data_IF_760823796226
#
_entry.id   IF_760823796226
#
_cell.length_a   1.000
_cell.length_b   1.000
_cell.length_c   1.000
_cell.angle_alpha   90.00
_cell.angle_beta   90.00
_cell.angle_gamma   90.00
#
_symmetry.space_group_name_H-M   'P 1'
#
loop_
_entity.id
_entity.type
_entity.pdbx_description
1 polymer ?
#
# COMPACT_ATOMS: atom_id res chain seq x y z
N UNK A 1 12.77 14.44 34.05
CA UNK A 1 11.66 13.78 33.97
C UNK A 1 13.29 12.62 33.51
N UNK A 2 12.91 11.32 33.88
CA UNK A 2 13.52 9.90 33.52
C UNK A 2 13.64 10.22 31.74
N UNK A 3 14.60 9.09 31.56
CA UNK A 3 14.47 8.83 29.72
C UNK A 3 13.23 8.21 29.48
N UNK A 4 13.17 7.26 30.40
CA UNK A 4 11.63 6.12 30.39
C UNK A 4 11.01 6.98 30.23
N UNK A 5 10.38 7.97 30.91
CA UNK A 5 8.96 8.82 31.23
C UNK A 5 9.05 9.48 29.92
N UNK A 6 10.48 10.31 28.98
CA UNK A 6 10.45 10.56 27.84
C UNK A 6 9.77 9.05 26.62
N UNK A 7 10.29 8.35 26.78
CA UNK A 7 10.14 7.53 26.32
C UNK A 7 8.46 6.66 25.98
N UNK A 8 8.09 7.16 27.38
CA UNK A 8 6.67 6.39 27.76
C UNK A 8 5.65 7.58 27.23
N UNK A 9 5.44 9.00 27.19
CA UNK A 9 5.05 10.38 26.85
C UNK A 9 4.83 10.51 25.10
N UNK A 10 6.21 9.93 24.38
CA UNK A 10 6.50 9.51 23.28
C UNK A 10 5.60 8.60 22.53
N UNK A 11 5.73 7.50 23.20
CA UNK A 11 4.92 6.19 22.75
C UNK A 11 3.80 6.27 22.97
N UNK A 12 3.01 7.09 23.54
CA UNK A 12 1.72 7.68 23.93
C UNK A 12 1.00 8.76 23.06
N UNK A 13 2.01 9.84 23.45
CA UNK A 13 1.31 10.94 22.33
C UNK A 13 1.73 11.13 21.10
N UNK A 14 2.64 10.10 20.31
CA UNK A 14 3.12 9.89 19.26
C UNK A 14 1.83 9.53 18.49
N UNK A 15 1.38 8.16 18.60
CA UNK A 15 0.34 7.70 17.43
C UNK A 15 -1.06 8.61 17.56
N UNK A 16 -1.24 8.90 18.91
CA UNK A 16 -2.61 9.71 19.37
C UNK A 16 -2.18 11.17 18.83
N UNK A 17 -1.46 12.11 18.50
CA UNK A 17 -0.91 13.35 17.12
C UNK A 17 -1.28 12.94 16.33
N UNK A 18 -0.97 11.66 15.40
CA UNK A 18 -0.95 11.04 14.35
C UNK A 18 -2.37 10.75 14.34
N UNK A 19 -3.26 10.05 14.71
CA UNK A 19 -4.59 10.11 14.69
C UNK A 19 -5.25 10.95 14.65
N UNK A 20 -5.01 12.27 15.34
CA UNK A 20 -6.07 13.33 15.11
C UNK A 20 -5.54 14.22 13.68
N UNK A 21 -4.10 14.47 13.61
CA UNK A 21 -3.72 14.99 12.44
C UNK A 21 -4.20 13.84 10.94
N UNK A 22 -4.18 12.50 10.78
CA UNK A 22 -5.05 11.90 9.58
C UNK A 22 -5.93 12.18 9.87
N UNK A 23 -6.75 11.87 10.53
CA UNK A 23 -8.66 11.71 11.28
C UNK A 23 -8.45 13.49 10.46
N UNK A 24 -8.28 14.70 11.01
CA UNK A 24 -8.60 16.03 10.62
C UNK A 24 -8.28 16.41 9.05
N UNK A 25 -7.18 16.07 8.66
CA UNK A 25 -6.59 16.16 7.36
C UNK A 25 -7.53 15.07 6.12
N UNK A 26 -7.98 13.97 6.61
CA UNK A 26 -8.75 13.43 5.32
C UNK A 26 -10.17 13.57 5.72
N UNK A 27 -10.64 14.00 6.59
CA UNK A 27 -11.78 15.13 6.64
C UNK A 27 -11.62 16.41 5.66
N UNK A 28 -10.44 16.97 5.96
CA UNK A 28 -10.36 17.80 4.69
C UNK A 28 -10.64 17.57 3.30
N UNK A 29 -9.44 16.47 3.09
CA UNK A 29 -9.27 16.15 1.97
C UNK A 29 -10.95 15.86 1.40
N UNK A 30 -11.65 14.87 2.40
CA UNK A 30 -12.73 14.24 1.62
C UNK A 30 -13.67 15.57 1.31
N UNK A 31 -14.11 16.40 2.07
CA UNK A 31 -14.61 17.66 1.59
C UNK A 31 -14.48 18.60 0.83
N UNK A 32 -12.98 18.92 0.55
CA UNK A 32 -12.77 19.55 -0.50
C UNK A 32 -12.07 18.67 -1.54
N UNK A 33 -12.55 17.66 -1.90
CA UNK A 33 -11.84 16.71 -2.99
C UNK A 33 -12.50 15.79 -3.67
N UNK A 34 -12.79 14.89 -2.11
CA UNK A 34 -13.66 13.63 -2.72
C UNK A 34 -15.28 13.97 -2.48
N UNK A 35 -15.81 14.65 -2.04
CA UNK A 35 -17.39 14.83 -2.21
C UNK A 35 -17.71 15.37 -3.61
N UNK A 36 -17.13 16.11 -3.99
CA UNK A 36 -17.56 16.87 -5.62
C UNK A 36 -16.92 16.00 -6.70
N UNK A 37 -16.05 14.66 -6.54
CA UNK A 37 -15.24 13.83 -7.55
C UNK A 37 -16.33 12.32 -7.08
N UNK A 38 -16.35 12.31 -6.16
CA UNK A 38 -17.71 10.83 -5.32
C UNK A 38 -18.58 10.90 -6.21
N UNK A 39 -19.65 12.02 -7.06
CA UNK A 39 -20.15 11.56 -7.76
C UNK A 39 -19.35 11.65 -9.16
N UNK A 40 -19.78 10.48 -10.20
CA UNK A 40 -19.46 10.20 -11.35
C UNK A 40 -19.59 11.56 -11.73
N UNK A 41 -18.13 12.23 -12.98
CA UNK A 41 -18.37 12.87 -13.89
C UNK A 41 -19.49 13.17 -14.45
N UNK A 42 -20.25 13.98 -15.13
CA UNK A 42 -21.53 14.15 -15.59
C UNK A 42 -21.94 14.19 -16.67
N UNK A 43 -20.14 13.95 -17.61
CA UNK A 43 -19.85 13.52 -18.51
C UNK A 43 -17.94 13.11 -18.63
N UNK A 44 -17.46 11.90 -18.60
CA UNK A 44 -16.41 11.52 -19.00
C UNK A 44 -15.91 12.21 -20.46
N UNK A 45 -14.47 12.48 -20.25
CA UNK A 45 -14.07 12.68 -21.87
C UNK A 45 -13.66 12.28 -22.49
N UNK A 46 -14.36 12.46 -24.03
CA UNK A 46 -14.40 12.11 -25.21
C UNK A 46 -13.19 11.05 -25.60
N UNK A 47 -12.25 11.65 -25.50
CA UNK A 47 -10.19 11.35 -25.71
C UNK A 47 -9.70 10.98 -24.69
N UNK A 48 -9.97 9.71 -24.79
CA UNK A 48 -9.51 9.07 -23.62
C UNK A 48 -7.43 8.65 -24.11
N UNK A 49 -6.39 8.51 -23.01
CA UNK A 49 -5.13 8.53 -23.37
C UNK A 49 -5.08 7.31 -23.39
N UNK A 50 -4.03 6.64 -24.54
CA UNK A 50 -3.56 4.90 -24.72
C UNK A 50 -3.10 4.35 -23.32
N UNK A 51 -3.60 3.02 -23.07
CA UNK A 51 -3.04 2.24 -21.31
C UNK A 51 -2.39 1.03 -21.67
N UNK A 52 -1.35 0.87 -21.11
CA UNK A 52 -0.86 -0.07 -20.77
C UNK A 52 -0.82 -0.86 -19.46
N UNK A 53 -1.22 -2.16 -19.26
CA UNK A 53 -2.08 -2.60 -17.75
C UNK A 53 -0.67 -3.83 -17.95
N UNK A 54 0.05 -3.80 -17.23
CA UNK A 54 1.22 -4.47 -16.81
C UNK A 54 0.84 -5.37 -15.51
N UNK A 55 0.51 -7.06 -15.97
CA UNK A 55 -0.02 -7.56 -14.20
C UNK A 55 1.64 -9.45 -14.22
N UNK A 56 2.14 -8.49 -13.60
CA UNK A 56 3.18 -9.05 -13.15
C UNK A 56 2.88 -10.76 -12.80
N UNK A 57 3.37 -11.94 -13.19
CA UNK A 57 2.61 -12.74 -11.99
C UNK A 57 4.27 -13.86 -11.90
N UNK A 58 3.84 -14.83 -10.94
CA UNK A 58 5.01 -15.83 -10.82
C UNK A 58 4.14 -16.95 -9.62
N UNK A 59 3.86 -18.12 -10.52
CA UNK A 59 2.99 -19.25 -9.55
C UNK A 59 1.96 -18.47 -9.30
N UNK A 60 0.77 -17.98 -10.06
CA UNK A 60 -0.38 -17.61 -9.52
C UNK A 60 -1.57 -18.41 -10.13
N UNK A 61 -1.55 -19.30 -10.33
CA UNK A 61 -2.35 -20.63 -10.46
C UNK A 61 -3.93 -19.94 -10.40
N UNK A 62 -3.97 -19.83 -9.19
CA UNK A 62 -4.86 -19.94 -8.34
C UNK A 62 -5.96 -18.68 -8.43
N UNK A 63 -5.45 -17.43 -8.49
CA UNK A 63 -5.75 -16.37 -8.72
C UNK A 63 -6.23 -15.63 -10.25
N UNK A 64 -5.13 -16.39 -10.76
CA UNK A 64 -4.78 -15.44 -12.34
C UNK A 64 -6.30 -15.39 -13.35
N UNK A 65 -6.78 -16.43 -12.62
CA UNK A 65 -8.42 -16.52 -13.75
C UNK A 65 -9.02 -15.56 -13.67
N UNK A 66 -9.05 -14.88 -12.28
CA UNK A 66 -10.60 -14.05 -11.73
C UNK A 66 -9.69 -12.81 -12.18
N UNK A 67 -8.59 -12.43 -12.53
CA UNK A 67 -7.34 -11.22 -12.41
C UNK A 67 -7.87 -11.34 -14.21
N UNK A 68 -7.68 -12.20 -15.18
CA UNK A 68 -7.97 -12.23 -16.15
C UNK A 68 -9.45 -11.71 -16.36
N UNK A 69 -10.28 -12.74 -16.10
CA UNK A 69 -11.65 -12.40 -15.94
C UNK A 69 -12.15 -10.82 -15.95
N UNK A 70 -11.98 -10.31 -15.01
CA UNK A 70 -12.31 -8.87 -14.60
C UNK A 70 -11.76 -8.26 -15.55
N UNK A 71 -10.24 -7.76 -16.00
CA UNK A 71 -9.22 -7.03 -17.19
C UNK A 71 -10.63 -7.45 -18.14
N UNK A 72 -11.59 -8.23 -18.63
CA UNK A 72 -12.10 -8.58 -19.69
C UNK A 72 -13.61 -7.36 -19.88
N UNK A 73 -13.67 -7.02 -18.95
CA UNK A 73 -15.04 -6.21 -18.30
C UNK A 73 -14.45 -4.71 -18.19
N UNK A 74 -13.51 -3.86 -18.26
CA UNK A 74 -12.72 -2.84 -18.17
C UNK A 74 -13.69 -2.19 -19.40
N UNK A 75 -14.52 -0.66 -18.60
CA UNK A 75 -14.93 -0.06 -19.51
C UNK A 75 -13.97 0.94 -19.51
N UNK A 76 -13.01 0.92 -20.32
CA UNK A 76 -12.13 2.32 -21.39
C UNK A 76 -11.93 2.00 -22.33
N UNK A 77 -11.70 2.87 -23.47
CA UNK A 77 -11.78 2.44 -25.10
C UNK A 77 -10.37 1.69 -25.81
N UNK A 78 -9.55 2.73 -25.11
CA UNK A 78 -8.25 2.15 -25.70
C UNK A 78 -6.82 1.45 -24.72
N UNK A 79 -7.20 0.36 -24.17
CA UNK A 79 -6.21 -0.65 -23.07
C UNK A 79 -5.44 -1.82 -23.96
N UNK A 80 -4.27 -1.79 -23.54
CA UNK A 80 -3.95 -3.61 -23.67
C UNK A 80 -3.50 -3.56 -22.01
N UNK A 81 -3.32 -5.40 -22.22
CA UNK A 81 -2.78 -5.82 -20.82
C UNK A 81 -1.85 -7.09 -21.14
N UNK A 82 -0.60 -6.73 -20.95
CA UNK A 82 0.72 -7.41 -21.28
C UNK A 82 1.11 -8.42 -19.17
N UNK A 83 0.79 -9.36 -19.38
CA UNK A 83 0.73 -10.22 -18.32
C UNK A 83 2.27 -10.94 -18.81
N UNK A 84 2.95 -10.88 -17.20
CA UNK A 84 4.13 -10.96 -17.11
C UNK A 84 4.71 -12.19 -16.39
N UNK A 85 4.97 -13.12 -17.28
CA UNK A 85 5.02 -14.29 -16.62
C UNK A 85 6.79 -14.67 -16.15
N UNK A 86 6.80 -14.33 -14.78
CA UNK A 86 8.29 -13.98 -14.23
C UNK A 86 8.46 -15.93 -13.91
N UNK A 87 8.48 -16.30 -15.01
CA UNK A 87 9.44 -18.03 -15.36
C UNK A 87 8.54 -19.02 -14.34
N UNK A 88 6.96 -18.67 -14.08
CA UNK A 88 6.50 -19.53 -13.28
C UNK A 88 6.51 -20.79 -13.86
N UNK A 89 6.14 -22.19 -12.69
CA UNK A 89 6.51 -23.47 -12.77
C UNK A 89 4.70 -24.09 -13.18
N UNK A 90 4.15 -23.20 -12.13
CA UNK A 90 2.93 -23.91 -12.56
C UNK A 90 1.80 -23.84 -13.79
N UNK A 91 0.63 -23.81 -13.40
CA UNK A 91 -0.33 -23.49 -14.67
C UNK A 91 -0.84 -22.17 -15.27
N UNK A 92 0.02 -21.24 -14.16
CA UNK A 92 -0.10 -19.73 -14.43
C UNK A 92 -0.10 -19.37 -16.29
N UNK A 93 0.96 -20.00 -16.76
CA UNK A 93 0.77 -19.21 -18.21
C UNK A 93 0.10 -19.98 -18.67
N UNK A 94 -0.64 -20.39 -18.83
CA UNK A 94 -1.46 -21.85 -19.52
C UNK A 94 -2.54 -21.22 -19.35
N UNK A 95 -2.83 -20.75 -18.26
CA UNK A 95 -4.22 -20.36 -18.18
C UNK A 95 -4.13 -19.01 -18.55
N UNK A 96 -3.04 -17.71 -18.40
CA UNK A 96 -3.29 -16.73 -19.26
C UNK A 96 -2.85 -16.93 -20.42
N UNK A 97 -2.23 -18.16 -21.64
CA UNK A 97 -2.93 -17.95 -23.19
C UNK A 97 -3.63 -18.33 -23.28
N UNK A 98 -4.97 -19.31 -22.46
CA UNK A 98 -6.62 -19.25 -23.08
C UNK A 98 -6.86 -17.81 -22.71
N UNK A 99 -6.52 -17.16 -21.85
CA UNK A 99 -7.45 -15.69 -22.34
C UNK A 99 -6.31 -14.73 -23.01
N UNK A 100 -5.15 -14.95 -23.52
CA UNK A 100 -4.83 -14.09 -24.49
C UNK A 100 -5.76 -14.60 -25.93
N UNK A 101 -5.40 -15.67 -26.01
CA UNK A 101 -6.29 -16.15 -27.19
C UNK A 101 -8.16 -16.54 -27.38
N UNK A 102 -8.38 -15.31 -26.15
CA UNK A 102 -9.53 -14.66 -26.35
C UNK A 102 -10.36 -13.47 -26.47
N UNK A 103 -9.56 -12.90 -26.45
CA UNK A 103 -9.06 -11.18 -26.15
C UNK A 103 -7.92 -11.16 -26.87
N UNK A 104 -8.00 -9.64 -27.98
CA UNK A 104 -6.85 -9.26 -28.59
C UNK A 104 -6.23 -8.18 -27.93
N UNK A 105 -6.68 -7.84 -26.87
CA UNK A 105 -5.98 -6.67 -26.39
C UNK A 105 -4.96 -7.18 -24.78
N UNK A 106 -5.48 -8.77 -24.79
CA UNK A 106 -4.31 -9.27 -24.06
C UNK A 106 -2.77 -10.15 -24.45
N UNK A 107 -2.21 -9.77 -24.01
CA UNK A 107 -0.66 -10.58 -24.42
C UNK A 107 0.20 -11.01 -22.89
N UNK A 108 1.02 -12.27 -23.60
CA UNK A 108 1.70 -12.62 -22.25
C UNK A 108 2.85 -12.16 -22.60
N UNK A 109 4.14 -11.93 -21.81
CA UNK A 109 4.82 -11.94 -22.20
C UNK A 109 5.77 -12.65 -20.76
N UNK A 110 6.47 -14.14 -21.73
CA UNK A 110 7.16 -14.93 -20.64
C UNK A 110 8.47 -15.11 -20.64
N UNK A 111 8.91 -15.13 -19.28
CA UNK A 111 10.58 -14.84 -18.80
C UNK A 111 11.02 -16.38 -19.11
N UNK A 112 12.88 -16.24 -19.35
CA UNK A 112 13.38 -17.59 -18.97
C UNK A 112 13.30 -18.30 -17.56
N UNK A 113 14.06 -17.01 -16.88
CA UNK A 113 14.43 -17.34 -15.34
C UNK A 113 13.56 -16.59 -14.93
N UNK A 114 13.28 -16.76 -13.24
CA UNK A 114 12.83 -15.83 -12.07
C UNK A 114 13.78 -14.51 -11.95
N UNK A 115 13.61 -13.22 -12.34
CA UNK A 115 13.98 -12.18 -12.31
C UNK A 115 13.46 -11.32 -11.42
N UNK A 116 12.32 -11.59 -10.44
CA UNK A 116 11.71 -10.84 -9.36
C UNK A 116 10.74 -10.04 -10.19
N UNK A 117 9.67 -9.23 -9.22
CA UNK A 117 8.83 -8.83 -10.19
C UNK A 117 9.38 -6.96 -10.59
N UNK A 118 10.07 -6.02 -9.84
CA UNK A 118 10.66 -4.76 -10.84
C UNK A 118 11.52 -5.36 -11.52
N UNK A 119 12.41 -6.15 -11.95
CA UNK A 119 13.05 -6.13 -12.94
C UNK A 119 12.08 -7.18 -14.07
N UNK A 120 10.87 -8.02 -13.52
CA UNK A 120 9.61 -8.16 -14.71
C UNK A 120 9.15 -7.34 -15.35
N UNK A 121 8.78 -5.94 -14.83
CA UNK A 121 8.06 -4.85 -14.77
C UNK A 121 9.26 -4.60 -15.58
N UNK A 122 10.44 -3.67 -15.43
CA UNK A 122 11.51 -3.38 -16.31
C UNK A 122 11.68 -3.74 -17.43
N UNK A 123 11.71 -5.03 -17.95
CA UNK A 123 11.57 -5.71 -19.07
C UNK A 123 10.53 -5.03 -20.00
N UNK A 124 9.28 -5.24 -19.19
CA UNK A 124 7.99 -5.31 -20.06
C UNK A 124 7.84 -3.66 -20.29
N UNK A 125 7.99 -2.56 -19.41
CA UNK A 125 8.41 -1.30 -19.83
C UNK A 125 9.20 -0.94 -20.93
N UNK A 126 9.85 -1.62 -21.16
CA UNK A 126 11.56 -1.50 -22.21
C UNK A 126 10.48 -2.27 -24.02
N UNK A 127 10.07 -3.29 -23.60
CA UNK A 127 9.32 -3.90 -24.53
C UNK A 127 8.48 -3.75 -25.62
N UNK A 128 7.44 -3.89 -24.32
CA UNK A 128 5.99 -4.06 -24.77
C UNK A 128 4.74 -2.35 -24.27
N UNK A 129 5.71 -1.72 -23.86
CA UNK A 129 5.08 -0.26 -23.34
C UNK A 129 4.82 0.70 -24.08
N UNK A 130 4.45 0.73 -24.72
CA UNK A 130 4.15 2.11 -26.23
C UNK A 130 3.25 2.90 -25.85
N UNK A 131 1.90 2.80 -24.36
CA UNK A 131 0.85 3.70 -24.80
C UNK A 131 1.29 4.78 -23.71
N UNK A 132 0.71 6.03 -23.53
CA UNK A 132 0.92 6.92 -23.13
C UNK A 132 0.64 6.98 -21.13
N UNK A 133 0.20 6.11 -20.73
CA UNK A 133 -0.02 6.00 -19.51
C UNK A 133 0.44 4.30 -19.23
N UNK A 134 0.84 3.76 -18.23
CA UNK A 134 1.44 2.50 -18.10
C UNK A 134 0.41 2.38 -16.54
N UNK A 135 0.12 0.96 -16.55
CA UNK A 135 -1.12 0.96 -14.90
C UNK A 135 -0.35 -0.45 -14.75
N UNK A 136 0.02 -0.56 -13.26
CA UNK A 136 0.24 -1.89 -12.93
C UNK A 136 -0.38 -2.27 -11.87
N UNK A 137 -0.71 -3.67 -11.97
CA UNK A 137 -1.94 -4.06 -10.90
C UNK A 137 -1.05 -5.61 -10.46
N UNK A 138 -1.27 -6.14 -9.15
CA UNK A 138 -0.79 -7.51 -8.98
C UNK A 138 -1.67 -8.21 -9.35
N UNK A 139 -1.35 -9.58 -10.05
CA UNK A 139 -1.63 -11.10 -10.52
C UNK A 139 -2.85 -11.55 -9.57
N UNK A 140 -3.16 -11.42 -8.41
CA UNK A 140 -4.63 -11.78 -7.30
C UNK A 140 -5.30 -10.32 -7.43
N UNK A 141 -5.11 -8.94 -8.19
CA UNK A 141 -6.36 -8.17 -8.42
C UNK A 141 -7.26 -8.13 -8.81
N UNK A 142 -8.27 -7.57 -8.28
CA UNK A 142 -10.17 -7.02 -9.28
C UNK A 142 -9.91 -6.25 -9.17
N UNK A 143 -9.82 -5.37 -10.73
CA UNK A 143 -10.13 -4.06 -10.66
C UNK A 143 -11.80 -4.07 -10.88
N UNK A 144 -12.73 -2.84 -10.95
CA UNK A 144 -13.87 -2.47 -10.88
C UNK A 144 -13.91 -2.29 -12.37
N UNK A 145 -15.13 -2.39 -13.66
CA UNK A 145 -15.47 -1.75 -14.62
C UNK A 145 -14.31 -0.44 -14.81
N UNK A 146 -15.07 0.33 -13.99
CA UNK A 146 -14.63 1.66 -13.63
C UNK A 146 -13.47 2.50 -13.73
N UNK A 147 -12.78 1.18 -12.82
CA UNK A 147 -11.22 1.72 -11.89
C UNK A 147 -10.48 2.63 -12.75
N UNK A 148 -10.07 1.60 -14.14
CA UNK A 148 -9.13 2.42 -15.30
C UNK A 148 -9.65 3.85 -15.35
N UNK A 149 -10.90 4.10 -15.56
CA UNK A 149 -11.32 6.02 -15.54
C UNK A 149 -10.95 6.57 -14.82
N UNK A 150 -11.10 6.16 -13.33
CA UNK A 150 -10.75 6.92 -12.13
C UNK A 150 -9.13 7.03 -12.38
N UNK A 151 -8.68 5.88 -12.23
CA UNK A 151 -6.79 6.21 -12.49
C UNK A 151 -6.07 6.96 -13.36
N UNK A 152 -6.70 7.08 -14.84
CA UNK A 152 -6.68 7.71 -15.69
C UNK A 152 -6.78 8.91 -15.93
N UNK A 153 -8.09 9.55 -15.40
CA UNK A 153 -8.74 11.23 -16.01
C UNK A 153 -8.15 12.21 -14.97
N UNK A 154 -7.36 11.84 -14.07
CA UNK A 154 -6.60 12.72 -13.24
C UNK A 154 -5.38 13.43 -14.35
N UNK A 155 -4.64 12.48 -14.82
CA UNK A 155 -3.59 12.62 -16.26
C UNK A 155 -4.06 13.62 -17.13
N UNK A 156 -5.34 14.17 -17.34
CA UNK A 156 -5.66 14.53 -18.40
C UNK A 156 -5.67 16.42 -17.75
N UNK A 157 -5.93 16.22 -16.50
CA UNK A 157 -6.22 17.80 -15.51
C UNK A 157 -4.94 18.25 -15.26
N UNK A 158 -3.84 17.31 -14.94
CA UNK A 158 -2.53 17.72 -14.10
C UNK A 158 -1.86 17.53 -14.91
N UNK A 159 -0.60 18.18 -15.77
CA UNK A 159 0.11 17.88 -16.13
C UNK A 159 1.63 17.53 -15.82
N UNK A 160 1.55 17.77 -14.30
CA UNK A 160 2.77 17.36 -13.48
C UNK A 160 2.07 16.37 -12.95
N UNK A 161 1.51 15.36 -12.88
CA UNK A 161 0.89 14.61 -12.52
C UNK A 161 1.86 13.33 -12.55
N UNK A 162 2.59 12.74 -11.95
CA UNK A 162 3.65 11.64 -12.03
C UNK A 162 3.04 9.98 -12.08
N UNK A 163 1.99 9.92 -10.98
CA UNK A 163 2.03 8.81 -10.30
C UNK A 163 0.09 9.24 -9.59
N UNK A 164 -0.79 7.93 -10.05
CA UNK A 164 -2.25 7.66 -9.58
C UNK A 164 -2.49 6.19 -9.13
N UNK A 165 -2.52 6.33 -7.64
CA UNK A 165 -2.67 5.32 -6.83
C UNK A 165 -4.14 4.95 -6.62
N UNK A 166 -4.80 3.69 -6.92
CA UNK A 166 -6.14 3.25 -6.55
C UNK A 166 -6.21 3.43 -4.99
N UNK A 167 -7.42 3.07 -4.86
CA UNK A 167 -7.78 2.17 -3.24
C UNK A 167 -8.00 0.98 -2.91
N UNK A 168 -7.25 0.24 -2.81
CA UNK A 168 -6.96 -1.29 -2.42
C UNK A 168 -8.24 -2.00 -1.41
N UNK A 169 -8.99 -2.80 -1.72
CA UNK A 169 -10.00 -3.38 -0.80
C UNK A 169 -10.03 -4.02 -0.21
N UNK A 170 -9.87 -4.77 0.92
CA UNK A 170 -9.60 -6.66 1.12
C UNK A 170 -11.06 -7.36 0.72
N UNK A 171 -10.98 -8.45 0.25
CA UNK A 171 -12.16 -8.80 0.61
C UNK A 171 -12.45 -9.99 1.39
N UNK A 172 -11.54 -10.83 1.56
CA UNK A 172 -11.62 -11.36 2.78
C UNK A 172 -12.22 -11.10 4.31
N UNK A 173 -12.96 -11.63 5.05
CA UNK A 173 -13.16 -11.18 6.15
C UNK A 173 -13.85 -12.36 7.07
N UNK A 174 -13.38 -13.83 6.63
CA UNK A 174 -13.92 -15.07 7.17
C UNK A 174 -13.10 -15.03 8.93
N UNK A 175 -11.51 -14.62 9.24
CA UNK A 175 -11.46 -14.70 10.32
C UNK A 175 -10.90 -13.34 10.97
N UNK A 176 -10.26 -13.18 12.09
CA UNK A 176 -9.82 -12.44 12.86
C UNK A 176 -8.82 -11.23 12.28
N UNK A 177 -7.63 -11.91 11.94
CA UNK A 177 -6.55 -11.52 11.32
C UNK A 177 -6.44 -10.98 9.59
N UNK A 178 -7.72 -11.60 9.05
CA UNK A 178 -8.55 -10.86 7.89
C UNK A 178 -9.47 -9.59 8.23
N UNK A 179 -9.94 -9.81 9.00
CA UNK A 179 -11.03 -8.82 10.12
C UNK A 179 -10.35 -7.15 9.87
N UNK A 180 -9.26 -7.79 10.49
CA UNK A 180 -8.52 -6.50 11.26
C UNK A 180 -7.39 -6.10 10.03
N UNK A 181 -7.40 -6.66 9.15
CA UNK A 181 -6.17 -6.08 7.54
C UNK A 181 -7.55 -5.86 6.83
N UNK A 182 -8.58 -5.93 6.83
CA UNK A 182 -9.74 -5.40 5.82
C UNK A 182 -9.93 -3.98 6.09
N UNK A 183 -10.34 -3.76 7.91
CA UNK A 183 -10.35 -2.84 9.14
C UNK A 183 -9.15 -1.75 8.43
N UNK A 184 -7.40 -2.49 8.76
CA UNK A 184 -6.34 -1.34 8.34
C UNK A 184 -5.92 -0.81 7.36
N UNK A 185 -6.31 -1.67 6.21
CA UNK A 185 -6.57 -1.44 4.41
C UNK A 185 -7.73 -0.22 3.68
N UNK A 186 -8.43 -0.49 4.38
CA UNK A 186 -9.82 0.62 3.89
C UNK A 186 -10.02 1.60 5.12
N UNK A 187 -9.59 1.45 6.27
CA UNK A 187 -9.32 2.43 7.51
C UNK A 187 -8.26 3.08 7.31
N UNK A 188 -7.30 2.63 7.68
CA UNK A 188 -6.12 3.27 8.09
C UNK A 188 -5.16 3.94 7.50
N UNK A 189 -4.70 3.15 6.04
CA UNK A 189 -3.83 2.94 4.92
C UNK A 189 -4.92 4.63 3.85
N UNK A 190 -6.05 4.08 3.69
CA UNK A 190 -6.58 5.13 3.03
C UNK A 190 -6.88 6.47 3.02
N UNK A 191 -6.95 6.36 4.85
CA UNK A 191 -7.33 7.67 5.61
C UNK A 191 -5.68 8.53 5.93
N UNK A 192 -4.56 7.52 6.03
CA UNK A 192 -2.94 8.22 5.81
C UNK A 192 -3.06 8.74 4.39
N UNK A 193 -3.70 8.21 3.20
CA UNK A 193 -2.94 8.67 1.59
C UNK A 193 -4.21 9.73 1.44
N UNK A 194 -5.40 10.16 2.10
CA UNK A 194 -6.37 11.15 2.18
C UNK A 194 -5.43 12.56 2.81
N UNK A 195 -4.90 12.26 4.33
CA UNK A 195 -4.14 12.80 4.49
C UNK A 195 -2.96 13.39 4.04
N UNK A 196 -2.08 12.80 3.37
CA UNK A 196 -0.78 13.05 2.84
C UNK A 196 -1.23 13.49 1.38
N UNK A 197 -2.00 13.29 0.76
CA UNK A 197 -2.54 14.50 0.02
C UNK A 197 -3.11 15.62 -0.05
N UNK A 198 -3.10 16.15 1.18
CA UNK A 198 -3.52 17.19 1.88
C UNK A 198 -2.06 17.77 1.94
N UNK A 199 -1.21 17.43 2.52
CA UNK A 199 0.21 17.73 2.25
C UNK A 199 1.10 17.44 0.92
N UNK A 200 0.09 17.42 -0.08
CA UNK A 200 0.89 17.16 -1.06
C UNK A 200 1.67 15.98 -1.73
N UNK A 201 2.44 15.10 -0.50
CA UNK A 201 3.35 14.10 -1.02
C UNK A 201 2.80 12.81 -0.16
N UNK A 202 3.00 12.05 -1.02
CA UNK A 202 2.75 10.36 -1.09
C UNK A 202 3.74 9.76 -0.43
N UNK A 203 3.63 8.49 0.53
CA UNK A 203 4.43 8.04 0.93
C UNK A 203 5.07 6.59 0.04
N UNK A 204 4.14 5.93 -0.42
CA UNK A 204 4.09 5.07 -1.02
C UNK A 204 2.56 4.97 -2.29
N UNK A 205 3.34 4.65 -3.43
CA UNK A 205 1.93 3.74 -4.31
C UNK A 205 1.54 2.72 -3.58
N UNK A 206 0.25 2.50 -3.90
CA UNK A 206 -0.34 1.11 -3.54
C UNK A 206 0.02 -0.07 -5.15
N UNK A 207 1.35 -0.57 -4.53
CA UNK A 207 1.87 -1.62 -5.98
C UNK A 207 0.61 -2.57 -6.72
N UNK A 208 -0.44 -2.71 -5.55
CA UNK A 208 -1.33 -3.86 -6.13
C UNK A 208 -2.60 -3.01 -7.33
N UNK A 209 -2.46 -1.06 -7.24
CA UNK A 209 -3.15 -0.65 -8.26
C UNK A 209 -2.56 0.68 -8.22
N UNK A 210 -2.02 0.72 -9.54
CA UNK A 210 -1.21 2.09 -9.36
C UNK A 210 -1.23 2.53 -11.05
N UNK A 211 -1.48 3.73 -11.43
CA UNK A 211 -1.03 4.28 -12.61
C UNK A 211 0.26 5.12 -12.63
N UNK A 212 0.88 5.66 -14.17
CA UNK A 212 1.91 6.58 -14.03
C UNK A 212 1.86 6.68 -15.62
N UNK A 213 2.01 8.35 -15.13
CA UNK A 213 2.29 8.78 -16.50
C UNK A 213 3.99 7.86 -17.23
N UNK A 214 4.01 7.74 -18.33
CA UNK A 214 4.47 6.68 -18.90
C UNK A 214 6.18 6.96 -19.28
N UNK A 215 5.89 8.32 -19.79
CA UNK A 215 7.50 8.75 -19.62
C UNK A 215 8.22 9.45 -18.75
N UNK A 216 7.26 9.84 -17.44
CA UNK A 216 7.60 10.11 -15.95
C UNK A 216 8.21 8.69 -15.78
N UNK A 217 7.40 7.72 -15.80
CA UNK A 217 8.28 6.31 -15.52
C UNK A 217 9.25 5.81 -16.16
N UNK A 218 9.83 5.92 -17.49
CA UNK A 218 10.74 5.88 -17.76
C UNK A 218 11.88 6.72 -17.63
N UNK A 219 11.86 8.47 -17.09
CA UNK A 219 12.66 9.23 -16.97
C UNK A 219 13.30 8.83 -15.93
N UNK A 220 12.62 8.46 -14.77
CA UNK A 220 13.09 7.63 -13.55
C UNK A 220 13.78 6.38 -12.96
N UNK A 221 13.61 5.90 -14.55
CA UNK A 221 14.47 4.92 -14.35
C UNK A 221 13.79 3.44 -14.20
N UNK A 222 12.56 3.68 -14.03
CA UNK A 222 11.62 2.59 -13.52
C UNK A 222 11.39 1.89 -12.44
N UNK A 223 11.41 0.62 -12.24
CA UNK A 223 11.65 0.24 -11.17
C UNK A 223 13.02 -0.57 -9.98
N UNK A 224 13.12 -0.18 -9.07
CA UNK A 224 14.28 -0.49 -8.70
C UNK A 224 14.07 -1.58 -7.96
N UNK A 225 15.17 -2.79 -8.96
CA UNK A 225 15.25 -4.63 -8.44
C UNK A 225 16.55 -4.62 -6.74
N UNK A 226 16.94 -3.17 -5.90
CA UNK A 226 17.45 -3.19 -4.90
C UNK A 226 16.89 -2.87 -3.36
N UNK A 227 15.27 -2.98 -3.70
CA UNK A 227 14.16 -2.46 -3.18
C UNK A 227 13.67 -3.96 -2.62
N UNK A 228 12.90 -3.97 -1.62
CA UNK A 228 12.34 -5.07 -1.12
C UNK A 228 10.90 -4.41 -1.43
N UNK A 229 10.68 -3.65 -1.49
CA UNK A 229 9.21 -2.66 -1.84
C UNK A 229 9.75 -1.98 -2.85
N UNK A 230 9.18 -1.98 -4.08
CA UNK A 230 9.81 -1.32 -5.27
C UNK A 230 8.56 0.05 -5.64
N UNK A 231 7.68 -0.03 -4.91
CA UNK A 231 6.35 0.73 -4.90
C UNK A 231 6.84 1.90 -4.11
N UNK A 232 7.55 1.60 -3.43
CA UNK A 232 7.93 2.77 -2.35
C UNK A 232 8.91 3.39 -3.01
N UNK A 233 10.23 2.74 -3.64
CA UNK A 233 10.92 3.14 -4.20
C UNK A 233 10.57 4.45 -5.26
N UNK A 234 10.10 3.47 -6.35
CA UNK A 234 9.32 4.36 -7.43
C UNK A 234 8.56 5.92 -7.08
N UNK A 235 8.14 5.73 -6.08
CA UNK A 235 7.08 6.64 -5.50
C UNK A 235 7.72 8.04 -5.28
N UNK A 236 8.66 7.75 -4.49
CA UNK A 236 10.19 8.92 -4.06
C UNK A 236 10.74 8.88 -5.38
N UNK A 237 11.41 8.64 -6.35
CA UNK A 237 12.07 8.79 -7.31
C UNK A 237 11.32 10.09 -8.15
N UNK A 238 9.83 9.31 -8.63
CA UNK A 238 8.81 10.48 -9.01
C UNK A 238 9.10 11.78 -8.46
N UNK A 239 8.62 11.74 -7.03
CA UNK A 239 8.56 12.81 -6.26
C UNK A 239 9.67 13.62 -6.21
N UNK A 240 11.08 13.09 -6.15
CA UNK A 240 12.42 13.86 -6.46
C UNK A 240 12.65 14.65 -7.97
N UNK A 241 11.95 14.32 -8.51
CA UNK A 241 11.90 15.03 -10.14
C UNK A 241 10.73 16.19 -10.22
N UNK A 242 9.92 16.48 -8.70
CA UNK A 242 8.87 17.49 -8.82
C UNK A 242 7.70 17.03 -9.47
N UNK A 243 7.49 15.91 -9.64
CA UNK A 243 5.97 14.88 -10.27
C UNK A 243 5.13 14.32 -9.17
N UNK A 244 4.37 15.40 -9.23
CA UNK A 244 2.94 14.62 -7.99
C UNK A 244 2.61 13.47 -8.16
N UNK A 245 2.21 12.75 -6.91
CA UNK A 245 1.40 11.95 -7.06
C UNK A 245 -0.06 11.72 -6.30
N UNK A 246 -0.99 11.26 -6.78
CA UNK A 246 -2.07 11.60 -6.15
C UNK A 246 -2.74 10.20 -5.84
N UNK A 247 -3.49 10.14 -4.68
CA UNK A 247 -4.36 8.71 -4.31
C UNK A 247 -6.00 9.22 -4.75
N UNK A 248 -6.41 8.21 -5.81
CA UNK A 248 -7.85 8.82 -5.93
C UNK A 248 -8.82 7.56 -5.46
N UNK A 249 -9.60 7.83 -4.53
CA UNK A 249 -10.37 6.87 -4.00
C UNK A 249 -11.19 5.80 -4.54
N UNK A 250 -12.02 6.78 -5.47
CA UNK A 250 -12.90 5.92 -5.95
C UNK A 250 -12.01 5.17 -7.39
N UNK A 251 -10.96 4.92 -7.10
CA UNK A 251 -10.16 3.91 -8.49
C UNK A 251 -9.80 2.67 -7.29
N UNK A 252 -11.16 1.86 -7.42
CA UNK A 252 -11.06 0.60 -6.31
C UNK A 252 -10.27 -0.51 -7.20
N UNK A 253 -9.81 -1.16 -6.19
CA UNK A 253 -9.17 -2.64 -6.53
C UNK A 253 -9.14 -3.40 -5.21
N UNK A 254 -10.12 -4.75 -5.96
CA UNK A 254 -10.52 -5.72 -4.83
C UNK A 254 -9.03 -6.64 -4.71
N UNK A 255 -8.35 -6.80 -3.26
CA UNK A 255 -6.92 -7.34 -3.37
C UNK A 255 -7.96 -8.78 -1.67
N UNK A 256 -7.07 -9.44 -2.01
CA UNK A 256 -7.13 -10.57 -1.29
C UNK A 256 -5.78 -10.62 0.08
N UNK A 257 -6.42 -9.91 0.83
CA UNK A 257 -5.20 -9.80 2.37
C UNK A 257 -4.71 -11.46 2.91
N UNK A 258 -3.24 -11.60 3.88
CA UNK A 258 -3.08 -12.71 4.79
C UNK A 258 -4.12 -13.49 5.03
N UNK A 259 -4.40 -14.47 5.19
CA UNK A 259 -5.15 -15.56 5.78
C UNK A 259 -4.42 -16.10 7.20
N UNK A 260 -3.11 -16.10 6.84
CA UNK A 260 -2.58 -16.41 8.38
C UNK A 260 -1.62 -15.74 8.71
N UNK A 261 -1.09 -15.75 10.43
CA UNK A 261 -0.16 -15.26 11.42
C UNK A 261 1.10 -15.10 10.21
N UNK A 262 1.14 -16.65 10.08
CA UNK A 262 2.77 -16.55 9.19
C UNK A 262 2.82 -15.99 8.31
N UNK A 263 1.73 -15.63 7.19
CA UNK A 263 1.89 -15.63 5.80
C UNK A 263 1.96 -13.23 6.28
N UNK A 264 0.84 -13.30 7.29
CA UNK A 264 0.97 -11.83 7.44
C UNK A 264 2.55 -11.14 8.13
N UNK A 265 3.15 -12.22 9.17
CA UNK A 265 4.38 -11.74 9.21
C UNK A 265 4.99 -11.56 8.32
N UNK A 266 5.62 -12.77 6.97
CA UNK A 266 6.43 -12.62 5.80
C UNK A 266 5.79 -11.40 5.53
N UNK A 267 4.57 -10.68 5.37
CA UNK A 267 4.39 -9.61 4.45
C UNK A 267 5.15 -8.15 5.30
N UNK A 268 5.06 -8.52 6.79
CA UNK A 268 5.08 -7.00 7.37
C UNK A 268 6.55 -7.17 7.43
N UNK A 269 7.18 -8.58 7.55
CA UNK A 269 8.84 -8.41 7.78
C UNK A 269 9.00 -7.41 5.92
N UNK A 270 8.52 -8.10 5.22
CA UNK A 270 9.17 -7.10 3.54
C UNK A 270 8.40 -5.65 3.30
N UNK A 271 7.34 -5.26 4.12
CA UNK A 271 7.17 -3.76 4.20
C UNK A 271 7.87 -2.81 5.12
N UNK A 272 8.43 -3.35 6.19
CA UNK A 272 9.42 -3.27 6.78
C UNK A 272 10.60 -3.13 7.08
N UNK A 273 11.33 -4.57 6.21
CA UNK A 273 12.60 -4.07 5.17
C UNK A 273 12.46 -3.10 4.22
N UNK A 274 11.35 -2.82 3.55
CA UNK A 274 11.28 -2.12 2.25
C UNK A 274 11.35 -0.08 2.51
N UNK A 275 10.87 -0.42 4.05
CA UNK A 275 10.82 1.27 5.03
C UNK A 275 12.16 1.20 5.15
N UNK A 276 13.05 0.34 5.53
CA UNK A 276 15.04 0.43 5.61
C UNK A 276 15.03 0.46 4.50
N UNK A 277 14.80 0.43 3.34
CA UNK A 277 15.61 0.41 2.25
C UNK A 277 15.34 1.97 2.09
N UNK A 278 14.30 2.61 1.85
CA UNK A 278 13.33 4.11 1.69
C UNK A 278 14.25 4.81 2.53
N UNK A 279 15.01 4.34 3.61
CA UNK A 279 16.20 5.49 4.50
C UNK A 279 17.40 5.27 3.98
N UNK A 280 17.75 4.92 3.93
CA UNK A 280 19.45 4.48 3.05
C UNK A 280 19.37 5.01 1.31
N UNK A 281 18.13 4.72 1.01
CA UNK A 281 18.41 4.79 -0.54
C UNK A 281 17.87 6.77 -1.49
N UNK A 282 16.97 6.78 -0.02
CA UNK A 282 16.96 8.53 -0.23
C UNK A 282 16.95 9.38 0.66
N UNK A 283 18.41 9.19 1.41
CA UNK A 283 18.98 10.23 2.75
C UNK A 283 19.30 11.16 1.90
N UNK A 284 19.53 11.11 0.72
CA UNK A 284 20.22 11.81 -0.24
C UNK A 284 19.30 13.11 -0.17
N UNK A 285 18.33 13.57 -0.13
CA UNK A 285 17.27 14.22 0.45
C UNK A 285 17.45 15.50 0.83
N UNK A 286 18.17 15.11 1.95
CA UNK A 286 18.82 16.54 3.05
C UNK A 286 20.43 16.78 2.00
N UNK A 287 20.82 16.64 0.90
CA UNK A 287 22.01 17.10 0.08
C UNK A 287 21.57 18.29 -0.39
N UNK A 288 20.45 18.65 -0.61
CA UNK A 288 19.87 19.64 -1.21
C UNK A 288 18.36 20.19 -0.73
N UNK A 289 18.31 21.46 -0.57
CA UNK A 289 17.32 22.38 -0.03
C UNK A 289 15.95 21.83 -0.99
N UNK A 290 16.19 22.12 -2.20
CA UNK A 290 15.59 21.82 -3.19
C UNK A 290 14.11 20.55 -3.13
N UNK A 291 15.16 19.71 -2.16
CA UNK A 291 13.67 18.94 -2.07
C UNK A 291 13.46 18.24 -0.75
N UNK A 292 13.01 19.87 0.55
CA UNK A 292 12.39 19.52 1.76
C UNK A 292 11.41 19.62 2.13
N UNK A 293 9.93 19.72 0.73
CA UNK A 293 9.00 19.36 0.47
C UNK A 293 8.88 17.45 0.89
N UNK A 294 9.59 16.78 0.91
CA UNK A 294 9.72 15.55 1.30
C UNK A 294 10.24 15.44 2.79
N UNK A 295 10.47 16.08 3.29
CA UNK A 295 10.88 16.55 4.75
C UNK A 295 9.88 15.97 5.39
N UNK A 296 8.18 16.21 5.49
CA UNK A 296 7.25 15.54 6.28
C UNK A 296 6.80 14.53 6.42
N UNK A 297 7.10 13.86 4.99
CA UNK A 297 6.37 12.75 4.90
C UNK A 297 7.95 11.59 5.17
N UNK A 298 9.33 12.10 5.21
CA UNK A 298 10.51 11.38 5.68
C UNK A 298 10.48 11.42 7.12
N UNK A 299 10.37 12.57 7.76
CA UNK A 299 10.17 12.61 9.27
C UNK A 299 9.32 12.14 10.12
N UNK A 300 7.53 11.72 9.18
CA UNK A 300 6.81 10.84 9.85
C UNK A 300 7.58 9.81 9.80
N UNK A 301 8.00 8.93 8.30
CA UNK A 301 8.10 7.79 8.53
C UNK A 301 9.42 7.43 9.69
N UNK A 302 10.36 8.32 9.72
CA UNK A 302 11.25 8.37 10.75
C UNK A 302 11.05 7.88 12.28
N UNK A 303 9.87 8.94 12.62
CA UNK A 303 9.33 9.28 13.51
C UNK A 303 8.57 7.84 14.29
N UNK A 304 7.65 7.34 13.55
CA UNK A 304 7.23 5.61 13.27
C UNK A 304 7.90 4.13 13.21
N UNK A 305 9.52 4.99 12.44
CA UNK A 305 10.09 3.44 13.00
C UNK A 305 10.92 3.70 14.46
N UNK A 306 11.51 5.27 15.13
CA UNK A 306 11.29 5.52 16.65
C UNK A 306 10.71 4.76 17.34
N UNK A 307 9.42 5.21 17.18
CA UNK A 307 8.45 5.00 17.79
C UNK A 307 7.96 3.24 17.91
N UNK A 308 8.88 2.56 17.02
CA UNK A 308 8.63 1.39 17.16
C UNK A 308 9.83 0.22 18.62
N UNK A 309 10.99 1.47 18.09
CA UNK A 309 11.83 0.92 18.92
C UNK A 309 11.80 1.34 20.56
N UNK A 310 11.06 2.17 20.53
CA UNK A 310 10.90 3.14 21.80
C UNK A 310 9.72 2.19 22.52
N UNK A 311 8.81 1.38 21.67
CA UNK A 311 7.65 0.80 22.14
C UNK A 311 8.46 -0.71 22.41
N UNK A 312 9.23 -1.06 21.60
CA UNK A 312 9.72 -2.59 21.98
C UNK A 312 10.45 -2.33 23.29
N UNK A 313 11.34 -2.10 23.08
CA UNK A 313 12.76 -1.90 24.15
C UNK A 313 11.62 -1.54 25.65
N UNK A 314 11.05 -0.54 25.64
CA UNK A 314 9.77 -0.34 26.32
C UNK A 314 9.21 -1.03 27.21
N UNK A 315 8.66 -1.63 25.94
CA UNK A 315 7.55 -2.80 26.63
C UNK A 315 8.82 -4.21 27.66
N UNK A 316 9.48 -4.57 26.57
CA UNK A 316 11.13 -5.52 27.24
C UNK A 316 11.28 -5.31 28.22
N UNK A 317 11.73 -4.05 28.46
CA UNK A 317 12.41 -3.30 29.65
C UNK A 317 11.18 -3.47 31.17
N UNK A 318 9.76 -3.20 30.75
CA UNK A 318 8.85 -3.38 31.87
C UNK A 318 8.71 -4.77 31.82
N UNK A 319 8.52 -5.84 30.90
CA UNK A 319 8.28 -7.15 31.79
C UNK A 319 9.78 -7.95 32.49
N UNK A 320 11.09 -7.67 31.90
CA UNK A 320 11.97 -7.68 32.50
C UNK A 320 11.80 -7.90 33.98
N UNK A 321 11.49 -5.97 34.13
CA UNK A 321 11.66 -5.43 35.41
C UNK A 321 10.28 -5.90 36.43
N UNK A 322 9.66 -5.74 35.66
CA UNK A 322 8.30 -6.41 36.55
C UNK A 322 8.20 -7.86 37.30
N UNK A 323 9.72 -8.62 37.19
CA UNK A 323 10.00 -9.95 37.77
C UNK A 323 10.66 -9.49 38.47
N UNK A 324 11.63 -8.30 38.62
CA UNK A 324 12.80 -8.39 39.89
C UNK A 324 12.30 -7.31 40.46
N UNK A 325 11.23 -6.40 40.44
CA UNK A 325 10.97 -5.02 40.81
C UNK A 325 9.49 -5.03 41.23
N UNK A 326 8.97 -4.45 42.64
CA UNK A 326 7.97 -4.08 42.66
C UNK A 326 7.30 -3.15 41.73
N UNK A 327 7.74 -2.16 41.46
CA UNK A 327 7.40 -1.26 40.31
C UNK A 327 8.63 -1.03 38.99
N UNK A 328 7.84 -1.70 37.91
CA UNK A 328 8.85 -2.54 37.16
C UNK A 328 8.58 -0.99 35.94
N UNK A 329 9.94 -0.38 35.62
CA UNK A 329 10.48 0.41 35.08
C UNK A 329 10.12 0.09 33.40
N UNK A 330 9.65 1.01 32.61
CA UNK A 330 9.78 0.65 31.08
C UNK A 330 8.43 0.85 30.57
N UNK A 331 7.39 0.91 29.73
CA UNK A 331 6.61 1.20 29.01
C UNK A 331 5.10 -0.45 29.46
N UNK A 332 4.22 0.00 30.27
CA UNK A 332 3.78 -0.95 30.39
C UNK A 332 2.26 -1.30 28.79
N UNK A 333 2.70 -2.52 28.54
CA UNK A 333 1.51 -2.92 27.61
C UNK A 333 -0.03 -3.22 27.25
N UNK A 334 -0.49 -2.95 28.77
CA UNK A 334 -1.04 -2.98 29.55
C UNK A 334 -2.41 -1.65 29.62
N UNK A 335 -3.35 -1.61 28.81
CA UNK A 335 -3.90 -0.24 28.43
C UNK A 335 -4.33 -0.01 30.22
N UNK A 336 -3.65 0.97 30.52
CA UNK A 336 -3.58 2.28 31.93
C UNK A 336 -4.73 3.15 31.24
N UNK A 337 -5.30 4.75 31.85
CA UNK A 337 -6.10 5.51 31.42
C UNK A 337 -5.44 5.89 30.04
N UNK A 338 -4.21 5.81 29.88
CA UNK A 338 -3.53 6.23 28.14
C UNK A 338 -3.97 5.65 27.30
N UNK A 339 -3.98 4.23 27.61
CA UNK A 339 -4.44 3.04 26.75
C UNK A 339 -5.51 3.54 26.45
N UNK A 340 -6.98 3.60 27.31
CA UNK A 340 -7.95 3.58 26.85
C UNK A 340 -8.21 5.12 26.13
N UNK A 341 -7.81 6.09 26.80
CA UNK A 341 -7.71 7.10 25.53
C UNK A 341 -7.50 7.32 24.29
N UNK A 342 -5.86 6.34 23.83
CA UNK A 342 -5.92 5.82 22.61
C UNK A 342 -6.74 4.79 21.76
N UNK A 343 -7.49 3.98 22.61
CA UNK A 343 -8.29 3.10 22.04
C UNK A 343 -9.81 3.90 21.65
N UNK A 344 -10.01 4.95 22.25
CA UNK A 344 -10.78 5.69 21.94
C UNK A 344 -10.64 7.03 20.90
N UNK A 345 -9.45 7.25 20.84
CA UNK A 345 -8.98 7.99 19.40
C UNK A 345 -8.72 7.04 18.22
N UNK A 346 -8.45 6.07 18.47
CA UNK A 346 -8.40 4.85 17.26
C UNK A 346 -9.23 4.35 16.81
N UNK A 347 -10.93 4.04 18.07
CA UNK A 347 -12.21 4.21 17.46
C UNK A 347 -12.60 5.39 16.65
N UNK A 348 -12.45 6.67 17.12
CA UNK A 348 -13.11 8.04 16.22
C UNK A 348 -12.59 7.77 15.02
N UNK A 349 -10.71 7.73 14.95
CA UNK A 349 -10.20 7.51 13.49
C UNK A 349 -10.73 6.20 12.56
N UNK A 350 -11.59 5.37 13.24
CA UNK A 350 -11.79 4.04 12.13
C UNK A 350 -13.24 4.21 12.23
N UNK A 351 -14.23 5.15 12.86
CA UNK A 351 -15.74 5.30 12.63
C UNK A 351 -15.14 6.34 11.42
N UNK A 352 -14.32 7.38 11.32
CA UNK A 352 -14.51 8.43 10.55
C UNK A 352 -14.28 7.98 8.89
N UNK A 353 -12.64 7.05 8.89
CA UNK A 353 -12.82 6.17 7.68
C UNK A 353 -13.49 5.12 7.69
N UNK A 354 -14.52 4.87 8.32
CA UNK A 354 -15.70 3.62 7.81
C UNK A 354 -16.41 4.73 6.90
N UNK A 355 -16.74 5.63 7.77
CA UNK A 355 -17.39 7.03 6.57
C UNK A 355 -16.88 7.59 5.67
N UNK A 356 -15.59 7.65 5.86
CA UNK A 356 -15.30 7.83 4.57
C UNK A 356 -15.46 6.97 3.13
N UNK A 357 -15.00 5.66 3.64
CA UNK A 357 -15.20 4.88 2.66
C UNK A 357 -16.49 3.65 2.56
N UNK A 358 -17.19 4.37 2.99
CA UNK A 358 -18.77 3.92 3.02
C UNK A 358 -19.08 3.61 1.60
N UNK A 359 -18.95 5.02 0.55
CA UNK A 359 -19.32 4.34 -1.01
C UNK A 359 -18.28 3.29 -1.72
N UNK A 360 -17.37 2.87 -0.89
CA UNK A 360 -16.68 1.86 -1.64
C UNK A 360 -16.59 0.44 -1.14
N UNK A 361 -17.00 0.50 0.49
CA UNK A 361 -16.86 -0.68 1.08
C UNK A 361 -17.87 -0.64 2.39
N UNK A 362 -19.15 -0.64 2.45
CA UNK A 362 -20.14 -0.56 3.61
C UNK A 362 -20.04 -1.69 4.44
N UNK A 363 -19.31 -2.60 3.83
CA UNK A 363 -19.20 -3.66 5.02
C UNK A 363 -18.04 -3.39 6.03
N UNK A 364 -17.46 -2.75 6.25
CA UNK A 364 -16.15 -1.83 7.14
C UNK A 364 -16.96 -1.65 8.37
N UNK A 365 -18.19 -1.13 8.30
CA UNK A 365 -18.53 -0.27 9.34
C UNK A 365 -18.89 -2.20 10.19
N UNK A 366 -19.18 -3.21 9.74
CA UNK A 366 -19.27 -4.53 10.70
C UNK A 366 -17.72 -4.73 11.07
N UNK A 367 -16.45 -4.40 10.87
CA UNK A 367 -15.17 -4.61 11.61
C UNK A 367 -14.57 -3.20 12.49
N UNK A 368 -15.85 -2.80 12.69
CA UNK A 368 -15.30 -1.52 14.00
C UNK A 368 -15.62 -2.11 15.03
N UNK A 369 -15.96 -3.28 15.87
CA UNK A 369 -16.14 -4.04 17.11
C UNK A 369 -14.60 -4.07 17.13
N UNK A 370 -14.10 -4.80 16.17
CA UNK A 370 -12.52 -5.30 16.13
C UNK A 370 -11.34 -4.41 16.13
N UNK A 371 -12.20 -3.68 15.84
CA UNK A 371 -10.41 -2.42 16.37
C UNK A 371 -9.86 -1.98 17.47
N UNK A 372 -10.67 -2.27 18.95
CA UNK A 372 -9.11 -1.91 20.21
C UNK A 372 -8.35 -3.23 19.47
N UNK A 373 -8.61 -4.17 19.04
CA UNK A 373 -8.12 -5.54 18.90
C UNK A 373 -6.82 -5.15 17.97
N UNK A 374 -7.11 -4.22 16.84
CA UNK A 374 -5.79 -3.78 15.94
C UNK A 374 -5.01 -3.16 16.54
N UNK A 375 -5.05 -2.07 17.79
CA UNK A 375 -4.51 -1.44 18.56
C UNK A 375 -3.37 -2.14 19.29
N UNK A 376 -3.98 -3.02 20.10
CA UNK A 376 -3.46 -4.66 20.59
C UNK A 376 -2.36 -5.31 19.74
N UNK A 377 -2.83 -6.00 19.32
CA UNK A 377 -2.19 -6.94 18.09
C UNK A 377 -1.46 -6.68 16.59
N UNK A 378 -1.88 -5.84 15.85
CA UNK A 378 -1.00 -5.71 14.63
C UNK A 378 -0.74 -4.18 14.90
N UNK A 379 -0.47 -3.66 15.69
CA UNK A 379 0.51 -2.22 15.89
C UNK A 379 1.83 -2.69 16.51
N UNK A 380 1.41 -3.88 17.85
CA UNK A 380 2.53 -4.19 18.70
C UNK A 380 2.99 -5.46 17.11
N UNK A 381 2.55 -6.32 16.49
CA UNK A 381 3.47 -7.18 15.60
C UNK A 381 4.12 -6.38 14.33
N UNK A 382 3.37 -5.18 14.17
CA UNK A 382 4.04 -4.11 13.54
C UNK A 382 5.53 -3.48 13.56
N UNK A 383 5.37 -2.91 15.34
CA UNK A 383 6.35 -2.43 15.72
C UNK A 383 7.80 -3.31 15.61
N UNK A 384 7.15 -4.74 16.51
CA UNK A 384 8.14 -5.92 16.58
C UNK A 384 9.02 -6.28 15.22
N UNK A 385 8.29 -6.30 13.45
CA UNK A 385 9.01 -6.17 12.70
C UNK A 385 9.69 -5.48 12.30
N UNK A 386 9.50 -3.95 12.49
CA UNK A 386 10.21 -2.92 11.97
C UNK A 386 11.47 -3.16 13.04
N UNK A 387 11.80 -3.05 14.18
CA UNK A 387 12.67 -3.90 15.21
C UNK A 387 13.26 -5.05 15.21
N UNK A 388 13.08 -6.18 14.40
CA UNK A 388 13.50 -7.25 13.99
C UNK A 388 14.39 -7.20 12.99
N UNK A 389 13.39 -6.63 11.57
CA UNK A 389 14.00 -5.85 10.32
C UNK A 389 15.35 -5.31 10.09
N UNK A 390 15.15 -4.43 11.11
CA UNK A 390 16.40 -3.17 11.66
C UNK A 390 17.94 -4.07 11.24
N UNK A 391 18.78 -4.81 12.01
CA UNK A 391 19.83 -5.25 11.49
C UNK A 391 19.95 -5.63 10.12
N UNK A 392 19.09 -5.79 9.71
CA UNK A 392 18.97 -6.50 7.98
C UNK A 392 18.74 -5.36 6.97
N UNK A 393 17.89 -4.38 7.44
CA UNK A 393 17.46 -2.94 7.18
C UNK A 393 18.30 -1.78 6.86
N UNK A 394 19.31 -2.14 7.92
CA UNK A 394 20.41 -1.08 7.80
C UNK A 394 21.76 -1.10 7.10
N UNK A 395 21.90 -2.39 7.62
CA UNK A 395 23.51 -2.60 7.76
C UNK A 395 23.52 -4.23 6.67
N UNK A 396 22.37 -5.15 6.23
CA UNK A 396 22.02 -5.91 5.00
C UNK A 396 22.33 -5.34 3.39
N UNK A 397 22.34 -6.23 2.72
CA UNK A 397 23.00 -5.88 1.42
C UNK A 397 21.30 -5.70 1.15
N UNK A 398 21.77 -4.83 -0.41
CA UNK A 398 20.16 -4.30 -0.74
C UNK A 398 20.28 -5.40 -2.07
N UNK A 399 21.30 -5.65 -2.48
CA UNK A 399 21.30 -6.74 -4.08
C UNK A 399 20.58 -8.02 -3.73
N UNK A 400 19.35 -8.52 -4.67
CA UNK A 400 18.82 -9.75 -4.12
C UNK A 400 17.40 -9.09 -3.38
N UNK A 401 17.56 -8.36 -2.90
CA UNK A 401 16.16 -7.72 -2.26
C UNK A 401 14.45 -8.51 -3.10
N UNK A 402 15.09 -7.75 -4.53
CA UNK A 402 13.94 -8.27 -4.99
C UNK A 402 13.00 -9.70 -5.84
N UNK A 403 13.66 -10.84 -5.19
CA UNK A 403 13.81 -11.97 -5.31
C UNK A 403 12.04 -11.99 -5.34
N UNK A 404 11.14 -12.52 -5.94
CA UNK A 404 10.04 -12.71 -6.09
C UNK A 404 9.94 -14.16 -5.60
N UNK A 405 8.80 -14.33 -4.54
CA UNK A 405 7.84 -15.44 -4.26
C UNK A 405 6.57 -15.23 -3.71
N UNK A 406 6.06 -15.58 -4.32
CA UNK A 406 3.93 -15.50 -4.11
C UNK A 406 3.96 -16.16 -3.27
N UNK A 407 2.68 -15.79 -1.82
CA UNK A 407 1.86 -16.08 -1.22
C UNK A 407 0.99 -17.17 -1.54
N UNK A 408 1.48 -18.06 -0.64
CA UNK A 408 0.11 -18.86 -0.61
C UNK A 408 -1.54 -18.57 -1.14
N UNK A 409 -2.61 -18.82 -1.84
CA UNK A 409 -3.37 -17.81 -2.41
C UNK A 409 -4.37 -19.03 -1.95
N UNK A 410 -5.83 -18.36 -1.94
CA UNK A 410 -7.37 -19.44 -1.52
C UNK A 410 -7.95 -18.44 -2.90
N UNK A 411 -8.75 -19.36 -3.76
CA UNK A 411 -10.06 -18.79 -4.74
C UNK A 411 -10.44 -18.32 -4.44
N UNK A 412 -10.59 -16.85 -5.05
CA UNK A 412 -11.92 -15.48 -4.72
C UNK A 412 -13.17 -15.98 -4.98
N UNK A 413 -14.05 -16.36 -4.14
CA UNK A 413 -15.52 -16.26 -4.34
C UNK A 413 -15.68 -14.83 -4.34
N UNK A 414 -16.94 -15.15 -5.33
CA UNK A 414 -18.28 -13.84 -5.98
C UNK A 414 -18.11 -12.84 -4.94
N UNK A 415 -17.46 -11.42 -4.60
CA UNK A 415 -17.68 -10.44 -3.46
C UNK A 415 -19.27 -10.33 -3.49
N UNK A 416 -19.76 -10.29 -2.60
CA UNK A 416 -21.12 -9.85 -2.48
C UNK A 416 -21.02 -7.95 -2.35
N UNK A 417 -21.24 -7.91 -3.34
CA UNK A 417 -20.95 -5.89 -3.87
C UNK A 417 -22.32 -5.52 -3.67
N UNK A 418 -23.31 -5.88 -3.29
CA UNK A 418 -25.07 -5.82 -3.30
C UNK A 418 -25.55 -5.78 -1.87
N UNK A 419 -24.98 -5.38 -0.55
CA UNK A 419 -25.43 -5.08 0.48
C UNK A 419 -25.64 -3.62 0.57
#
# INVERSE_FOLDING_TARGET
MTIWEVMGWYVFTYPLAMSIIWTSAGIYFWWRREKSYSRKPSQWPENWPSVTILVPCHNEEVSIAATCTALQFLDYPDYRVVFIDDASTDNTASIIRRFVGLNPNFHLLRLSENQGKANALNIALSVAVTTSITVVIDADTILLPDTLKYLVYPFLKQPRLGAVTGNPISVNRKNLIEKLQAAEFSSIIGLIKRSQRVLGRVLTVSGCVVAFRTEVLKEVGGFSPYTATEDIDITWKIQKRFYEVWFVPQAVALIQSPATLREYWKQRKRWALGGWHLLRTHKDIFKSWHWRYLYPVYFDFVLGYLWAFCFVFGTLLWAISSIFFHYPLGISPIPAWYGAFLSVAGVVQMSVAAFLNYDYDRNLWKTLFWVPWYFVFLFAFGALTVVWTAPKGLFGSLAGAGKWKSPKRVKMEKPDIRG
#
